data_IF_037514423398
#
_entry.id   IF_037514423398
#
_cell.length_a   1.000
_cell.length_b   1.000
_cell.length_c   1.000
_cell.angle_alpha   90.00
_cell.angle_beta   90.00
_cell.angle_gamma   90.00
#
_symmetry.space_group_name_H-M   'P 1'
#
loop_
_entity.id
_entity.type
_entity.pdbx_description
1 polymer ?
#
# COMPACT_ATOMS: atom_id res chain seq x y z
N UNK A 1 0.24 -29.30 11.49
CA UNK A 1 -0.43 -27.96 10.54
C UNK A 1 -0.86 -27.39 11.79
N UNK A 2 -1.47 -27.48 12.27
CA UNK A 2 -2.34 -26.41 13.27
C UNK A 2 -1.98 -26.15 14.68
N UNK A 3 -0.98 -27.24 15.33
CA UNK A 3 -0.25 -26.17 16.60
C UNK A 3 0.93 -25.63 15.72
N UNK A 4 1.52 -25.67 14.77
CA UNK A 4 2.02 -24.36 14.00
C UNK A 4 1.92 -23.42 13.73
N UNK A 5 0.20 -23.27 13.01
CA UNK A 5 -0.32 -22.15 12.83
C UNK A 5 -0.85 -21.42 14.58
N UNK A 6 -0.94 -22.07 15.05
CA UNK A 6 -1.68 -21.91 16.25
C UNK A 6 -0.54 -20.59 17.12
N UNK A 7 1.01 -21.44 17.14
CA UNK A 7 2.02 -20.78 17.53
C UNK A 7 2.07 -19.26 16.83
N UNK A 8 2.00 -19.35 15.71
CA UNK A 8 2.52 -17.95 14.95
C UNK A 8 1.58 -17.34 15.47
N UNK A 9 0.24 -17.38 15.37
CA UNK A 9 -0.91 -16.35 15.85
C UNK A 9 -0.49 -15.82 17.26
N UNK A 10 -0.12 -16.85 18.26
CA UNK A 10 0.29 -16.22 19.25
C UNK A 10 1.80 -14.98 19.28
N UNK A 11 2.13 -15.98 18.79
CA UNK A 11 3.17 -14.78 18.17
C UNK A 11 3.00 -13.45 17.90
N UNK A 12 2.59 -13.64 16.90
CA UNK A 12 1.80 -12.39 15.85
C UNK A 12 1.12 -11.59 17.22
N UNK A 13 0.15 -11.80 17.70
CA UNK A 13 -0.69 -11.49 18.83
C UNK A 13 0.03 -10.56 19.78
N UNK A 14 1.17 -11.63 20.21
CA UNK A 14 2.53 -11.01 21.78
C UNK A 14 2.80 -9.80 21.03
N UNK A 15 3.06 -9.65 19.63
CA UNK A 15 4.18 -8.53 19.12
C UNK A 15 3.50 -7.47 18.74
N UNK A 16 1.92 -7.59 18.18
CA UNK A 16 1.35 -6.52 17.80
C UNK A 16 0.76 -5.82 19.32
N UNK A 17 0.89 -6.93 20.28
CA UNK A 17 -0.04 -6.53 21.93
C UNK A 17 1.26 -5.28 22.15
N UNK A 18 2.28 -6.20 22.44
CA UNK A 18 4.00 -4.92 22.81
C UNK A 18 4.03 -3.61 21.87
N UNK A 19 3.81 -3.98 20.30
CA UNK A 19 4.23 -2.83 19.65
C UNK A 19 2.61 -1.66 20.01
N UNK A 20 1.39 -1.66 20.04
CA UNK A 20 0.63 -1.05 20.59
C UNK A 20 0.51 -0.42 21.63
N UNK A 21 1.12 -1.32 22.58
CA UNK A 21 1.73 -0.61 23.96
C UNK A 21 2.89 0.29 23.87
N UNK A 22 4.44 -0.02 23.30
CA UNK A 22 4.84 0.76 23.64
C UNK A 22 4.70 1.96 22.41
N UNK A 23 3.56 1.94 22.31
CA UNK A 23 3.43 3.12 21.29
C UNK A 23 3.78 4.55 20.37
N UNK A 24 4.23 3.27 19.64
CA UNK A 24 4.97 4.11 18.26
C UNK A 24 3.73 4.22 17.14
N UNK A 25 3.04 4.84 17.50
CA UNK A 25 1.89 5.50 16.36
C UNK A 25 2.64 5.64 15.01
N UNK A 26 2.74 5.33 14.15
CA UNK A 26 3.09 6.08 12.74
C UNK A 26 3.09 7.43 12.57
N UNK A 27 2.21 8.48 12.84
CA UNK A 27 2.17 10.05 13.81
C UNK A 27 3.36 9.98 14.53
N UNK A 28 3.48 9.71 15.22
CA UNK A 28 4.92 10.05 16.03
C UNK A 28 6.70 9.77 15.27
N UNK A 29 6.19 8.44 14.33
CA UNK A 29 7.15 8.08 13.50
C UNK A 29 7.54 8.99 12.82
N UNK A 30 6.64 9.02 11.86
CA UNK A 30 6.73 9.84 10.64
C UNK A 30 6.27 11.40 10.63
N UNK A 31 7.10 12.38 10.29
CA UNK A 31 7.05 13.70 10.30
C UNK A 31 5.56 13.84 8.85
N UNK A 32 4.55 13.66 9.37
CA UNK A 32 3.48 13.98 8.24
C UNK A 32 2.95 15.23 8.74
N UNK A 33 2.60 15.81 7.53
CA UNK A 33 1.94 17.47 7.61
C UNK A 33 1.19 16.85 6.24
N UNK A 34 -0.38 17.65 6.05
CA UNK A 34 -0.83 17.63 4.80
C UNK A 34 -0.52 18.35 3.93
N UNK A 35 -0.32 17.89 2.95
CA UNK A 35 -0.10 18.66 1.56
C UNK A 35 -1.26 19.97 1.59
N UNK A 36 -0.74 21.20 1.35
CA UNK A 36 -1.66 22.18 1.66
C UNK A 36 -1.76 22.53 0.10
N UNK A 37 -3.46 22.65 -0.06
CA UNK A 37 -3.93 23.00 -1.01
C UNK A 37 -3.59 24.74 -1.36
N UNK A 38 -2.91 25.23 -1.80
CA UNK A 38 -2.70 26.43 -2.54
C UNK A 38 -3.19 26.64 -3.70
N UNK A 39 -3.88 27.44 -4.08
CA UNK A 39 -4.71 27.39 -4.98
C UNK A 39 -4.13 28.26 -6.56
N UNK A 40 -2.72 28.74 -5.88
CA UNK A 40 -1.98 29.55 -6.79
C UNK A 40 -0.83 28.56 -7.61
N UNK A 41 -0.57 26.95 -6.64
CA UNK A 41 -0.11 26.04 -6.98
C UNK A 41 -0.59 24.61 -7.65
N UNK A 42 -1.94 24.92 -7.22
CA UNK A 42 -2.48 23.96 -8.36
C UNK A 42 -2.42 22.52 -7.57
N UNK A 43 -2.16 21.80 -8.81
CA UNK A 43 -1.74 20.49 -8.89
C UNK A 43 -0.20 20.34 -8.53
N UNK A 44 0.32 20.99 -8.64
CA UNK A 44 2.02 21.46 -8.38
C UNK A 44 2.54 21.41 -6.96
N UNK A 45 1.60 21.52 -6.35
CA UNK A 45 2.25 21.00 -4.76
C UNK A 45 2.29 19.59 -4.66
N UNK A 46 1.29 18.46 -5.15
CA UNK A 46 1.44 17.14 -5.53
C UNK A 46 2.84 17.00 -6.26
N UNK A 47 3.68 16.10 -5.50
CA UNK A 47 4.84 15.53 -6.05
C UNK A 47 4.42 14.82 -7.40
N UNK A 48 4.77 14.07 -8.52
CA UNK A 48 4.94 13.08 -8.97
C UNK A 48 5.67 12.03 -8.39
N UNK A 49 4.33 10.94 -8.83
CA UNK A 49 4.74 9.75 -7.54
C UNK A 49 4.77 8.66 -9.28
N UNK A 50 5.45 7.55 -8.74
CA UNK A 50 5.26 6.08 -9.57
C UNK A 50 4.42 5.36 -8.02
N UNK A 51 3.59 4.23 -8.55
CA UNK A 51 2.83 3.59 -7.37
C UNK A 51 3.15 2.22 -8.72
N UNK A 52 4.32 1.06 -8.28
CA UNK A 52 4.69 0.26 -8.45
C UNK A 52 4.03 -1.29 -7.86
N UNK A 53 3.39 -1.82 -8.69
CA UNK A 53 2.06 -3.06 -8.85
C UNK A 53 3.16 -4.33 -9.39
N UNK A 54 4.28 -4.37 -8.31
CA UNK A 54 4.33 -6.31 -8.79
C UNK A 54 3.68 -6.92 -8.77
N UNK A 55 3.35 -8.18 -9.41
CA UNK A 55 2.44 -9.17 -9.89
C UNK A 55 2.91 -10.21 -10.59
N UNK A 56 2.38 -11.46 -9.79
CA UNK A 56 2.50 -12.84 -10.42
C UNK A 56 1.14 -13.69 -10.45
N UNK A 57 1.13 -14.39 -10.54
CA UNK A 57 -0.44 -15.96 -10.63
C UNK A 57 -1.45 -14.79 -9.50
N UNK A 58 -1.22 -13.65 -8.91
CA UNK A 58 -2.77 -13.29 -8.02
C UNK A 58 -3.85 -12.82 -8.69
N UNK A 59 -4.13 -14.10 -9.89
CA UNK A 59 -5.60 -13.85 -10.12
C UNK A 59 -6.91 -13.13 -9.87
N UNK A 60 -7.39 -13.65 -8.42
CA UNK A 60 -8.16 -12.97 -7.88
C UNK A 60 -8.05 -11.63 -7.30
N UNK A 61 -7.08 -11.09 -7.11
CA UNK A 61 -7.03 -9.81 -6.36
C UNK A 61 -6.31 -8.60 -7.25
N UNK A 62 -5.67 -9.13 -8.68
CA UNK A 62 -4.96 -8.24 -9.03
C UNK A 62 -6.15 -7.03 -10.15
N UNK A 63 -7.07 -7.31 -10.21
CA UNK A 63 -7.69 -6.59 -10.49
C UNK A 63 -8.28 -5.26 -9.37
N UNK A 64 -8.65 -5.83 -8.20
CA UNK A 64 -8.88 -4.94 -7.31
C UNK A 64 -7.51 -3.92 -6.73
N UNK A 65 -6.23 -4.69 -6.75
CA UNK A 65 -4.91 -4.10 -6.41
C UNK A 65 -4.88 -2.97 -7.05
N UNK A 66 -4.74 -2.95 -8.76
CA UNK A 66 -4.85 -1.92 -9.80
C UNK A 66 -6.24 -0.96 -9.53
N UNK A 67 -7.29 -1.37 -9.52
CA UNK A 67 -8.22 -0.44 -9.44
C UNK A 67 -8.17 -0.15 -8.04
N UNK A 68 -7.48 -0.53 -7.17
CA UNK A 68 -7.22 0.38 -5.50
C UNK A 68 -6.52 1.63 -5.99
N UNK A 69 -5.13 1.40 -6.86
CA UNK A 69 -4.33 2.25 -7.21
C UNK A 69 -4.90 2.75 -7.75
N UNK A 70 -5.43 2.89 -8.79
CA UNK A 70 -6.26 4.13 -9.41
C UNK A 70 -7.12 5.19 -9.06
N UNK A 71 -7.65 4.13 -7.93
CA UNK A 71 -8.74 5.14 -6.79
C UNK A 71 -8.56 5.86 -5.48
N UNK A 72 -6.36 5.81 -5.86
CA UNK A 72 -6.21 7.13 -5.12
C UNK A 72 -6.25 8.66 -4.95
N UNK A 73 -6.76 9.29 -4.04
CA UNK A 73 -6.78 10.76 -3.96
C UNK A 73 -5.67 11.32 -4.57
N UNK A 74 -5.24 11.27 -5.78
CA UNK A 74 -4.12 12.04 -5.97
C UNK A 74 -4.68 12.71 -7.41
N UNK A 75 -3.97 13.62 -7.96
CA UNK A 75 -4.07 14.72 -9.56
C UNK A 75 -3.63 13.46 -10.17
N UNK A 76 -4.60 13.52 -11.67
CA UNK A 76 -4.08 12.30 -12.66
C UNK A 76 -2.62 12.55 -13.35
N UNK A 77 -2.56 13.88 -13.41
CA UNK A 77 -1.48 14.67 -14.21
C UNK A 77 -0.10 14.00 -13.23
N UNK A 78 -0.37 13.86 -11.97
CA UNK A 78 1.04 13.86 -11.17
C UNK A 78 1.16 11.85 -10.25
N UNK A 79 0.11 11.55 -10.93
CA UNK A 79 0.22 9.49 -10.58
C UNK A 79 0.86 9.44 -11.83
N UNK A 80 1.57 8.22 -12.14
CA UNK A 80 1.75 6.89 -12.42
C UNK A 80 1.35 5.61 -11.47
N UNK A 81 0.35 4.85 -12.74
CA UNK A 81 0.63 3.31 -11.86
C UNK A 81 1.42 2.46 -12.64
N UNK A 82 2.43 1.95 -12.12
CA UNK A 82 2.78 0.88 -13.37
C UNK A 82 3.03 -0.68 -12.67
N UNK A 83 2.61 -1.42 -13.73
CA UNK A 83 1.77 -2.53 -13.13
C UNK A 83 3.21 -3.63 -13.66
N UNK A 84 4.13 -3.95 -12.71
CA UNK A 84 5.22 -5.40 -13.26
C UNK A 84 4.41 -6.69 -12.77
N UNK A 85 4.12 -7.22 -14.10
CA UNK A 85 3.42 -8.58 -14.47
C UNK A 85 4.31 -9.11 -15.17
N UNK A 86 5.14 -10.42 -13.97
CA UNK A 86 5.97 -11.09 -14.56
C UNK A 86 5.16 -12.94 -14.28
N UNK A 87 3.29 -12.54 -14.61
CA UNK A 87 2.52 -13.95 -14.75
C UNK A 87 3.14 -14.74 -15.79
N UNK A 88 2.96 -16.29 -15.23
CA UNK A 88 3.36 -17.02 -16.28
C UNK A 88 2.13 -18.42 -16.94
N UNK A 89 1.07 -17.77 -16.04
CA UNK A 89 -0.29 -18.15 -16.34
C UNK A 89 -1.29 -17.36 -17.50
N UNK A 90 -1.11 -18.92 -18.59
CA UNK A 90 -1.95 -17.85 -19.88
C UNK A 90 -3.47 -17.29 -19.64
N UNK A 91 -3.82 -17.71 -18.28
CA UNK A 91 -5.29 -17.63 -18.16
C UNK A 91 -5.50 -16.10 -17.00
N UNK A 92 -4.27 -15.40 -17.19
CA UNK A 92 -4.27 -14.12 -16.49
C UNK A 92 -3.91 -13.34 -17.19
N UNK A 93 -3.42 -13.33 -18.33
CA UNK A 93 -3.21 -12.51 -19.36
C UNK A 93 -3.94 -12.18 -20.30
#
# INVERSE_FOLDING_TARGET
>A
MSVMMFIERVYMGVVITLVKLFGRKPEKRYKWEPIKDDIELGNSCYPMVVVQIPMYNEREVYQLSIGAACGLSWPSDRIIIQVLDDSTDPTIK
#
